data_IF_204226957021
#
_entry.id   IF_204226957021
#
_cell.length_a   1.000
_cell.length_b   1.000
_cell.length_c   1.000
_cell.angle_alpha   90.00
_cell.angle_beta   90.00
_cell.angle_gamma   90.00
#
_symmetry.space_group_name_H-M   'P 1'
#
loop_
_entity.id
_entity.type
_entity.pdbx_description
1 polymer ?
#
# COMPACT_ATOMS: atom_id res chain seq x y z
N UNK A 1 6.91 -9.52 -26.32
CA UNK A 1 5.59 -10.98 -25.51
C UNK A 1 4.15 -9.47 -26.05
N UNK A 2 3.43 -10.51 -25.90
CA UNK A 2 1.89 -10.26 -26.47
C UNK A 2 1.32 -9.04 -24.99
N UNK A 3 0.46 -8.43 -25.14
CA UNK A 3 -0.69 -7.59 -24.70
C UNK A 3 -1.29 -8.74 -23.31
N UNK A 4 -1.09 -9.84 -23.26
CA UNK A 4 -1.58 -11.18 -22.61
C UNK A 4 -0.64 -11.33 -21.50
N UNK A 5 0.88 -11.19 -21.02
CA UNK A 5 1.59 -10.76 -20.33
C UNK A 5 1.75 -9.47 -19.53
N UNK A 6 0.90 -8.47 -20.17
CA UNK A 6 0.45 -7.02 -19.46
C UNK A 6 -0.14 -7.44 -18.57
N UNK A 7 -1.26 -8.48 -19.48
CA UNK A 7 -2.72 -8.71 -18.51
C UNK A 7 -2.02 -9.35 -17.08
N UNK A 8 -1.34 -10.38 -17.35
CA UNK A 8 -0.99 -11.17 -16.38
C UNK A 8 -0.17 -10.61 -15.90
N UNK A 9 0.74 -10.29 -15.95
CA UNK A 9 1.35 -9.22 -14.95
C UNK A 9 0.63 -8.39 -14.10
N UNK A 10 -0.42 -7.88 -14.22
CA UNK A 10 -1.64 -6.66 -13.83
C UNK A 10 -2.49 -7.62 -12.84
N UNK A 11 -3.18 -8.80 -13.68
CA UNK A 11 -3.82 -9.84 -12.61
C UNK A 11 -2.83 -10.55 -11.47
N UNK A 12 -1.66 -10.43 -11.74
CA UNK A 12 -0.97 -11.17 -10.67
C UNK A 12 -0.74 -10.15 -9.32
N UNK A 13 -0.31 -8.88 -9.68
CA UNK A 13 -0.07 -7.76 -8.74
C UNK A 13 -1.10 -6.91 -8.54
N UNK A 14 -2.60 -6.96 -8.87
CA UNK A 14 -4.11 -6.54 -8.41
C UNK A 14 -5.07 -7.98 -8.29
N UNK A 15 -4.99 -9.18 -8.76
CA UNK A 15 -5.92 -9.49 -8.28
C UNK A 15 -6.22 -10.49 -7.14
N UNK A 16 -5.42 -10.34 -6.39
CA UNK A 16 -5.96 -10.42 -5.00
C UNK A 16 -6.71 -9.57 -4.25
N UNK A 17 -5.97 -8.51 -4.65
CA UNK A 17 -6.88 -7.11 -4.29
C UNK A 17 -8.27 -7.37 -4.71
N UNK A 18 -8.55 -7.58 -6.30
CA UNK A 18 -9.95 -7.42 -6.94
C UNK A 18 -11.15 -8.76 -6.14
N UNK A 19 -9.93 -9.93 -5.55
CA UNK A 19 -10.90 -10.82 -4.95
C UNK A 19 -11.88 -10.51 -3.83
N UNK A 20 -10.22 -9.46 -2.96
CA UNK A 20 -10.87 -9.31 -1.57
C UNK A 20 -12.06 -7.70 -1.78
N UNK A 21 -12.01 -7.38 -2.94
CA UNK A 21 -12.84 -6.21 -3.34
C UNK A 21 -14.22 -6.43 -3.50
N UNK A 22 -14.63 -7.49 -4.48
CA UNK A 22 -15.35 -8.09 -5.00
C UNK A 22 -16.08 -9.20 -3.52
N UNK A 23 -15.64 -9.83 -3.28
CA UNK A 23 -15.91 -10.86 -2.43
C UNK A 23 -16.30 -9.89 -0.79
N UNK A 24 -15.42 -9.35 -0.50
CA UNK A 24 -16.04 -8.55 1.22
C UNK A 24 -16.62 -6.94 1.05
N UNK A 25 -15.95 -6.38 0.38
CA UNK A 25 -15.81 -5.05 0.41
C UNK A 25 -17.28 -4.59 -0.93
N UNK A 26 -17.38 -5.02 -1.17
CA UNK A 26 -18.76 -4.73 -2.35
C UNK A 26 -19.93 -4.68 -2.21
N UNK A 27 -20.32 -5.70 -1.24
CA UNK A 27 -21.38 -5.79 -0.43
C UNK A 27 -21.87 -4.69 0.43
N UNK A 28 -20.79 -3.61 0.97
CA UNK A 28 -21.51 -3.13 2.10
C UNK A 28 -20.79 -1.47 0.98
N UNK A 29 -21.63 -0.49 1.00
CA UNK A 29 -21.26 1.21 0.29
C UNK A 29 -19.97 1.09 0.89
N UNK A 30 -20.42 1.33 2.52
CA UNK A 30 -19.41 1.96 3.38
C UNK A 30 -18.34 1.61 3.50
N UNK A 31 -18.08 0.06 3.33
CA UNK A 31 -16.75 -0.06 2.66
C UNK A 31 -16.00 0.53 1.37
N UNK A 32 -16.83 0.57 0.74
CA UNK A 32 -15.89 0.65 -1.02
C UNK A 32 -16.00 2.46 -0.58
N UNK A 33 -16.69 3.18 -0.30
CA UNK A 33 -16.35 4.45 -0.04
C UNK A 33 -14.88 4.64 0.79
N UNK A 34 -14.51 3.73 2.43
CA UNK A 34 -13.45 3.76 2.68
C UNK A 34 -12.45 3.31 2.05
N UNK A 35 -12.50 2.18 1.03
CA UNK A 35 -11.61 1.93 -0.23
C UNK A 35 -11.08 3.42 -0.74
N UNK A 36 -12.45 3.72 -1.25
CA UNK A 36 -11.83 5.33 -2.32
C UNK A 36 -11.30 6.37 -1.30
N UNK A 37 -11.72 6.68 0.08
CA UNK A 37 -11.05 7.28 0.75
C UNK A 37 -9.38 7.44 1.05
N UNK A 38 -9.24 6.00 0.97
CA UNK A 38 -7.85 5.42 1.23
C UNK A 38 -7.02 5.48 0.51
N UNK A 39 -7.39 5.17 -0.82
CA UNK A 39 -6.77 5.07 -1.99
C UNK A 39 -6.32 6.72 -2.43
N UNK A 40 -7.18 7.56 -2.19
CA UNK A 40 -7.50 8.93 -2.83
C UNK A 40 -5.96 9.42 -1.53
N UNK A 41 -6.10 9.08 -0.38
CA UNK A 41 -5.53 9.46 1.08
C UNK A 41 -3.58 9.12 0.26
N UNK A 42 -3.70 7.98 0.57
CA UNK A 42 -2.43 7.90 0.14
C UNK A 42 -1.29 7.96 -1.24
N UNK A 43 -2.49 7.86 -2.38
CA UNK A 43 -2.16 8.33 -3.63
C UNK A 43 -1.75 9.98 -3.41
N UNK A 44 -2.22 10.92 -2.91
CA UNK A 44 -2.12 12.01 -2.46
C UNK A 44 -0.86 12.29 -1.60
N UNK A 45 -0.37 11.33 -1.08
CA UNK A 45 0.30 11.25 0.05
C UNK A 45 1.95 11.13 -1.00
N UNK A 46 1.79 10.26 -2.04
CA UNK A 46 2.93 9.58 -2.22
C UNK A 46 3.33 10.95 -3.61
N UNK A 47 1.91 11.55 -4.14
CA UNK A 47 2.57 12.98 -4.81
C UNK A 47 3.32 13.86 -4.14
N UNK A 48 2.83 14.37 -2.92
CA UNK A 48 3.17 14.93 -2.23
C UNK A 48 4.76 14.79 -1.36
N UNK A 49 5.16 13.60 -0.93
CA UNK A 49 6.54 13.09 -1.17
C UNK A 49 7.50 13.05 -2.35
N UNK A 50 6.55 13.08 -3.52
CA UNK A 50 7.21 13.31 -4.52
C UNK A 50 8.00 14.73 -5.05
N UNK A 51 6.94 15.41 -4.94
CA UNK A 51 7.22 16.83 -5.38
C UNK A 51 8.16 17.51 -4.53
N UNK A 52 7.82 17.14 -2.45
CA UNK A 52 8.83 17.34 -1.79
C UNK A 52 10.22 16.75 -2.35
N UNK A 53 11.06 15.49 -2.59
CA UNK A 53 11.86 15.05 -3.13
C UNK A 53 12.15 15.65 -4.52
N UNK A 54 11.48 16.22 -5.14
CA UNK A 54 11.85 16.81 -6.28
C UNK A 54 12.64 18.12 -6.15
N UNK A 55 12.40 18.69 -5.16
CA UNK A 55 12.67 20.02 -4.64
C UNK A 55 14.52 19.73 -4.36
N UNK A 56 14.84 18.74 -3.63
CA UNK A 56 16.00 18.13 -2.58
C UNK A 56 16.61 17.55 -4.15
N UNK A 57 17.05 17.40 -5.87
CA UNK A 57 17.45 16.81 -6.49
C UNK A 57 18.93 17.46 -6.85
N UNK A 58 19.29 18.94 -6.51
CA UNK A 58 20.51 20.08 -7.49
C UNK A 58 21.48 18.81 -6.08
N UNK A 59 21.36 18.51 -4.82
CA UNK A 59 22.46 18.71 -4.06
C UNK A 59 23.20 17.28 -4.43
N UNK A 60 23.78 16.31 -5.44
CA UNK A 60 23.56 14.95 -5.15
C UNK A 60 24.91 14.83 -6.26
N UNK A 61 25.58 15.65 -6.51
CA UNK A 61 27.19 15.51 -7.38
C UNK A 61 28.34 15.00 -7.15
N UNK A 62 28.03 14.23 -5.42
CA UNK A 62 29.50 14.01 -4.81
C UNK A 62 29.63 13.00 -3.53
N UNK A 63 28.28 12.10 -3.92
CA UNK A 63 28.91 10.95 -2.71
C UNK A 63 27.66 9.62 -3.17
N UNK A 64 28.49 9.00 -2.29
CA UNK A 64 27.57 7.52 -2.69
C UNK A 64 26.25 7.29 -2.46
N UNK A 65 25.78 6.98 -4.13
CA UNK A 65 23.99 6.66 -4.57
C UNK A 65 23.39 6.07 -3.76
N UNK A 66 24.18 5.58 -1.98
CA UNK A 66 23.12 4.51 -1.16
C UNK A 66 22.79 5.29 -0.32
N UNK A 67 23.47 6.58 -0.01
CA UNK A 67 22.56 7.47 1.28
C UNK A 67 21.42 8.41 1.14
N UNK A 68 21.17 8.88 0.12
CA UNK A 68 20.24 9.26 -0.56
C UNK A 68 18.60 8.26 -1.04
N UNK A 69 19.62 7.11 -1.41
CA UNK A 69 18.11 6.29 -1.46
C UNK A 69 17.33 6.45 -0.27
N UNK A 70 18.39 5.48 0.73
CA UNK A 70 17.73 4.77 2.06
C UNK A 70 16.88 6.04 2.64
N UNK A 71 17.81 7.16 2.80
CA UNK A 71 16.78 8.80 3.07
C UNK A 71 15.15 8.24 3.05
N UNK A 72 15.16 8.76 1.28
CA UNK A 72 14.22 8.66 0.93
C UNK A 72 13.26 7.70 1.43
N UNK A 73 13.85 6.35 1.18
CA UNK A 73 12.86 5.43 2.14
C UNK A 73 12.76 5.43 2.85
N UNK A 74 13.07 5.95 4.35
CA UNK A 74 13.26 5.67 5.20
C UNK A 74 11.71 7.33 5.36
N UNK A 75 12.34 8.53 5.22
CA UNK A 75 11.13 9.19 5.07
C UNK A 75 9.96 8.75 4.76
N UNK A 76 9.94 8.82 3.55
CA UNK A 76 8.55 8.06 3.06
C UNK A 76 7.90 7.11 3.84
N UNK A 77 8.37 6.13 4.67
CA UNK A 77 8.16 5.15 5.47
C UNK A 77 7.58 5.88 6.73
N UNK A 78 7.84 6.98 7.01
CA UNK A 78 7.63 7.86 8.38
C UNK A 78 6.80 8.38 7.89
N UNK A 79 6.69 9.28 6.80
CA UNK A 79 5.53 9.77 6.36
C UNK A 79 4.16 9.14 5.91
N UNK A 80 4.17 8.24 5.86
CA UNK A 80 3.29 6.94 5.67
C UNK A 80 2.85 6.34 6.74
N UNK A 81 3.29 5.94 7.63
CA UNK A 81 3.08 5.62 9.06
C UNK A 81 2.27 6.69 10.13
N UNK A 82 3.19 7.66 9.76
CA UNK A 82 2.38 9.03 10.32
C UNK A 82 0.80 9.26 9.75
N UNK A 83 0.46 8.82 8.52
CA UNK A 83 -0.78 9.40 7.84
C UNK A 83 -1.63 7.87 8.33
N UNK A 84 -1.01 6.62 8.66
CA UNK A 84 -2.25 5.91 8.80
C UNK A 84 -2.65 6.20 10.76
N UNK A 85 -1.65 7.02 11.07
CA UNK A 85 -2.50 7.27 12.97
C UNK A 85 -3.12 8.08 12.72
N UNK A 86 -3.12 8.95 11.48
CA UNK A 86 -4.41 10.41 11.18
C UNK A 86 -5.44 9.52 10.72
N UNK A 87 -5.16 8.12 9.75
CA UNK A 87 -6.24 7.97 9.30
C UNK A 87 -6.58 6.90 10.36
N UNK A 88 -6.37 6.12 11.20
CA UNK A 88 -6.93 5.49 12.32
C UNK A 88 -7.46 6.56 13.57
N UNK A 89 -7.35 8.03 13.32
CA UNK A 89 -8.07 8.95 13.90
C UNK A 89 -9.13 9.59 13.80
N UNK A 90 -8.90 9.65 11.77
CA UNK A 90 -10.59 9.75 11.20
C UNK A 90 -11.17 8.86 11.69
N UNK A 91 -10.99 7.58 11.82
CA UNK A 91 -11.55 6.33 11.80
C UNK A 91 -12.51 5.91 12.85
N UNK A 92 -11.45 6.13 13.94
CA UNK A 92 -12.26 6.51 15.05
C UNK A 92 -13.45 7.92 15.76
N UNK A 93 -13.18 8.78 14.70
CA UNK A 93 -14.54 9.84 14.78
C UNK A 93 -15.80 9.45 13.93
N UNK A 94 -15.35 8.36 12.64
CA UNK A 94 -16.25 8.21 11.57
C UNK A 94 -17.26 7.24 12.44
N UNK A 95 -16.52 6.12 13.31
CA UNK A 95 -17.24 5.15 14.07
C UNK A 95 -17.67 5.44 15.16
N UNK A 96 -17.63 6.98 15.75
CA UNK A 96 -18.65 7.49 16.81
C UNK A 96 -19.67 8.19 16.27
N UNK A 97 -19.84 8.42 14.79
CA UNK A 97 -20.50 9.35 14.13
C UNK A 97 -21.66 8.35 13.92
N UNK A 98 -21.21 7.29 13.66
CA UNK A 98 -22.03 6.21 12.95
C UNK A 98 -22.82 5.36 14.32
N UNK A 99 -22.22 5.26 14.98
CA UNK A 99 -23.06 4.57 16.19
C UNK A 99 -23.68 5.11 16.74
N UNK A 100 -23.87 7.00 16.67
CA UNK A 100 -24.33 7.77 17.29
C UNK A 100 -25.61 7.97 15.83
N UNK A 101 -26.03 7.43 14.90
CA UNK A 101 -26.62 7.44 13.95
C UNK A 101 -27.12 5.84 13.85
N UNK A 102 -26.97 5.19 14.37
CA UNK A 102 -27.49 3.70 14.78
C UNK A 102 -28.54 3.83 15.86
N UNK A 103 -27.83 4.31 16.55
CA UNK A 103 -29.12 4.66 17.74
C UNK A 103 -29.81 5.13 17.44
N UNK A 104 -30.34 6.60 16.52
CA UNK A 104 -31.20 7.14 15.91
C UNK A 104 -32.47 6.38 15.57
N UNK A 105 -31.87 5.64 14.21
CA UNK A 105 -31.86 4.63 13.45
C UNK A 105 -32.84 3.58 13.75
N UNK A 106 -32.20 3.04 15.21
CA UNK A 106 -32.48 1.86 15.97
C UNK A 106 -32.01 0.46 15.12
N UNK A 107 -30.11 0.52 14.72
CA UNK A 107 -30.00 -0.18 13.98
C UNK A 107 -29.14 -0.65 15.07
N UNK A 108 -28.54 -2.15 14.89
CA UNK A 108 -27.04 -2.39 15.89
C UNK A 108 -26.19 -1.76 15.55
N UNK A 109 -25.44 -2.07 16.27
CA UNK A 109 -24.07 -1.14 17.09
C UNK A 109 -23.06 -1.87 15.52
N UNK A 110 -22.12 -1.25 15.54
CA UNK A 110 -20.72 -1.74 15.28
C UNK A 110 -20.39 -2.96 15.39
N UNK A 111 -20.47 -4.11 14.78
CA UNK A 111 -19.56 -5.53 15.72
C UNK A 111 -18.34 -5.47 15.54
N UNK A 112 -17.69 -6.02 16.08
CA UNK A 112 -16.26 -6.61 16.00
C UNK A 112 -15.61 -6.49 14.47
N UNK A 113 -16.67 -7.65 13.62
CA UNK A 113 -16.31 -7.87 12.55
C UNK A 113 -16.36 -6.96 11.52
N UNK A 114 -17.05 -6.11 11.81
CA UNK A 114 -17.43 -4.45 10.94
C UNK A 114 -15.99 -3.73 10.88
N UNK A 115 -16.02 -4.15 12.12
CA UNK A 115 -14.71 -3.17 12.38
C UNK A 115 -13.26 -3.26 11.65
N UNK A 116 -12.91 -4.70 12.12
CA UNK A 116 -11.92 -5.45 10.72
C UNK A 116 -12.27 -5.00 9.15
N UNK A 117 -13.13 -5.31 9.05
CA UNK A 117 -13.86 -4.81 7.91
C UNK A 117 -13.51 -3.59 7.03
N UNK A 118 -13.40 -2.87 8.31
CA UNK A 118 -13.66 -1.53 7.25
C UNK A 118 -11.68 -0.96 7.64
N UNK A 119 -10.66 -1.82 8.94
CA UNK A 119 -9.36 -1.52 8.94
C UNK A 119 -8.85 -2.49 7.60
N UNK A 120 -9.47 -3.22 7.38
CA UNK A 120 -9.54 -4.19 6.06
C UNK A 120 -9.55 -3.63 4.60
N UNK A 121 -10.16 -2.66 4.33
CA UNK A 121 -10.72 -2.09 3.35
C UNK A 121 -9.60 -0.54 3.61
N UNK A 122 -9.61 -0.12 4.11
CA UNK A 122 -8.93 0.81 4.33
C UNK A 122 -7.18 0.81 4.17
N UNK A 123 -6.73 -1.12 4.78
CA UNK A 123 -5.38 -1.41 4.17
C UNK A 123 -5.34 -1.34 2.97
N UNK A 124 -6.70 -2.19 2.16
CA UNK A 124 -6.97 -2.87 1.07
C UNK A 124 -6.54 -1.21 -0.22
N UNK A 125 -7.06 -0.06 0.43
CA UNK A 125 -6.97 1.20 -0.28
C UNK A 125 -5.58 1.56 -0.13
N UNK A 126 -4.83 1.39 1.20
CA UNK A 126 -3.63 1.91 0.75
C UNK A 126 -2.31 0.77 -0.24
N UNK A 127 -2.81 -0.30 -0.30
CA UNK A 127 -2.26 -1.32 -0.81
C UNK A 127 -2.43 -0.80 -2.40
N UNK A 128 -3.41 -1.05 -2.73
CA UNK A 128 -4.13 -0.84 -3.83
C UNK A 128 -3.32 0.53 -4.77
N UNK A 129 -3.52 1.56 -3.82
CA UNK A 129 -2.66 2.96 -4.34
C UNK A 129 -1.04 2.70 -4.49
N UNK A 130 -0.50 1.86 -4.07
CA UNK A 130 0.98 1.67 -3.79
C UNK A 130 0.97 0.73 -5.30
N UNK A 131 0.12 -0.56 -5.43
CA UNK A 131 0.37 -1.47 -6.41
C UNK A 131 0.03 -0.95 -8.13
N UNK A 132 -1.03 0.10 -8.02
CA UNK A 132 -1.56 1.31 -9.04
C UNK A 132 -0.61 1.81 -9.59
N UNK A 133 -0.12 2.21 -8.36
CA UNK A 133 1.10 3.83 -8.84
C UNK A 133 2.52 2.52 -9.67
N UNK A 134 3.08 1.46 -8.86
CA UNK A 134 4.02 0.36 -9.31
C UNK A 134 3.92 0.12 -10.54
N UNK A 135 2.26 -0.30 -10.78
CA UNK A 135 2.06 -0.73 -12.04
C UNK A 135 1.89 0.21 -13.22
N UNK A 136 1.49 1.20 -13.14
CA UNK A 136 1.31 2.47 -13.60
C UNK A 136 3.17 2.74 -14.29
N UNK A 137 3.98 2.78 -13.47
CA UNK A 137 5.00 3.09 -13.31
C UNK A 137 6.40 2.11 -14.05
N UNK A 138 6.06 0.88 -13.83
CA UNK A 138 6.93 -0.13 -14.27
C UNK A 138 6.68 -1.07 -15.09
N UNK A 139 4.81 -1.53 -15.00
CA UNK A 139 4.49 -2.76 -16.09
C UNK A 139 4.02 -2.34 -17.22
N UNK A 140 3.83 -0.72 -17.66
CA UNK A 140 3.64 -0.01 -18.61
C UNK A 140 3.87 -0.71 -20.28
N UNK A 141 5.76 -0.32 -20.14
CA UNK A 141 6.78 -1.19 -21.17
C UNK A 141 6.07 -2.62 -21.23
N UNK A 142 5.49 -3.62 -20.69
CA UNK A 142 4.95 -5.19 -20.28
C UNK A 142 4.09 -5.07 -21.82
N UNK A 143 3.54 -4.18 -21.91
CA UNK A 143 2.73 -4.59 -22.58
C UNK A 143 3.26 -4.40 -24.43
N UNK A 144 4.54 -3.84 -24.48
CA UNK A 144 5.19 -3.93 -25.65
C UNK A 144 5.63 -5.49 -26.59
N UNK A 145 6.27 -5.49 -27.75
CA UNK A 145 6.33 -6.72 -28.43
C UNK A 145 8.23 -7.18 -27.72
N UNK A 146 8.75 -6.68 -26.84
CA UNK A 146 9.67 -6.78 -25.54
C UNK A 146 9.58 -7.12 -24.50
N UNK A 147 11.12 -7.85 -23.78
CA UNK A 147 10.71 -8.22 -22.86
C UNK A 147 12.30 -7.46 -21.66
N UNK A 148 12.42 -7.30 -20.85
CA UNK A 148 13.33 -7.30 -19.85
C UNK A 148 14.14 -7.60 -19.12
N UNK A 149 15.55 -8.32 -19.03
CA UNK A 149 16.05 -9.07 -18.02
C UNK A 149 17.28 -8.24 -17.92
N UNK A 150 17.74 -8.24 -16.24
CA UNK A 150 18.87 -7.86 -15.61
C UNK A 150 19.51 -8.58 -15.65
N UNK A 151 20.90 -8.26 -15.78
CA UNK A 151 22.28 -9.13 -16.59
C UNK A 151 22.14 -10.29 -15.43
N UNK A 152 22.18 -9.62 -13.69
CA UNK A 152 22.40 -10.80 -12.94
C UNK A 152 21.19 -11.37 -12.36
N UNK A 153 19.68 -10.92 -13.04
CA UNK A 153 18.66 -12.06 -13.31
C UNK A 153 18.12 -12.27 -14.09
N UNK A 154 19.30 -13.12 -15.07
CA UNK A 154 18.59 -14.16 -16.34
C UNK A 154 17.81 -14.76 -16.14
N UNK A 155 17.43 -15.26 -15.00
CA UNK A 155 16.39 -16.19 -15.14
C UNK A 155 14.90 -15.88 -15.20
N UNK A 156 14.57 -14.77 -14.71
CA UNK A 156 13.06 -14.17 -14.14
C UNK A 156 13.02 -12.54 -14.90
N UNK A 157 12.14 -12.41 -15.73
CA UNK A 157 11.65 -11.00 -16.47
C UNK A 157 11.49 -10.05 -15.56
N UNK A 158 12.27 -8.89 -16.01
CA UNK A 158 12.15 -7.38 -15.07
C UNK A 158 10.69 -7.49 -14.44
N UNK A 159 9.52 -7.46 -15.24
CA UNK A 159 8.19 -6.81 -15.11
C UNK A 159 7.60 -8.24 -13.99
N UNK A 160 8.27 -9.39 -14.18
CA UNK A 160 7.68 -9.81 -13.27
C UNK A 160 8.06 -10.32 -11.78
N UNK A 161 9.36 -9.81 -11.93
CA UNK A 161 9.54 -9.49 -10.75
C UNK A 161 8.51 -8.30 -9.94
N UNK A 162 8.82 -7.32 -10.78
CA UNK A 162 8.22 -6.06 -10.59
C UNK A 162 6.53 -6.10 -10.12
N UNK A 163 5.93 -7.23 -11.07
CA UNK A 163 4.21 -7.59 -10.57
C UNK A 163 4.43 -8.02 -8.97
N UNK A 164 5.32 -9.15 -8.55
CA UNK A 164 5.48 -10.26 -7.50
C UNK A 164 5.64 -8.72 -6.42
N UNK A 165 6.81 -7.99 -6.65
CA UNK A 165 6.87 -6.84 -5.26
C UNK A 165 5.64 -6.30 -5.36
N UNK A 166 5.01 -5.75 -6.09
CA UNK A 166 3.71 -4.62 -5.99
C UNK A 166 2.93 -5.61 -5.53
N UNK A 167 2.32 -6.92 -5.52
CA UNK A 167 1.75 -8.11 -4.80
C UNK A 167 2.04 -8.49 -3.55
N UNK A 168 3.31 -8.24 -2.83
CA UNK A 168 3.86 -8.54 -1.60
C UNK A 168 3.48 -7.15 -0.65
N UNK A 169 3.33 -6.05 -1.21
CA UNK A 169 3.17 -4.58 -0.42
C UNK A 169 1.57 -4.53 -0.55
N UNK A 170 0.73 -4.87 -1.33
CA UNK A 170 -0.35 -5.01 -0.99
C UNK A 170 -1.02 -5.57 -0.50
N UNK A 171 -0.17 -6.80 -0.24
CA UNK A 171 -0.55 -7.84 0.80
C UNK A 171 -0.51 -7.41 2.05
N UNK A 172 1.22 -6.96 2.44
CA UNK A 172 1.61 -6.15 3.83
C UNK A 172 0.77 -5.14 3.87
N UNK A 173 0.39 -3.87 3.33
CA UNK A 173 -0.47 -2.36 3.44
C UNK A 173 -1.81 -3.16 4.28
N UNK A 174 -2.80 -4.16 2.96
CA UNK A 174 -3.88 -4.45 3.61
C UNK A 174 -3.60 -5.51 4.95
N UNK A 175 -2.70 -6.40 5.53
CA UNK A 175 -3.00 -7.03 6.81
C UNK A 175 -2.71 -5.70 8.21
N UNK A 176 -1.12 -5.18 7.60
CA UNK A 176 -0.65 -4.28 8.35
C UNK A 176 -1.43 -3.35 8.57
N UNK A 177 -2.45 -3.15 8.30
CA UNK A 177 -3.62 -1.95 8.72
C UNK A 177 -4.25 -2.54 9.85
N UNK A 178 -5.05 -3.57 9.07
CA UNK A 178 -5.89 -4.24 10.27
C UNK A 178 -5.10 -4.91 11.70
N UNK A 179 -3.68 -5.15 11.77
CA UNK A 179 -3.07 -4.91 13.10
C UNK A 179 -2.90 -4.07 13.61
N UNK A 180 -2.60 -3.11 12.77
CA UNK A 180 -2.06 -1.29 13.41
C UNK A 180 -3.70 -1.02 14.15
N UNK A 181 -4.72 -1.02 13.33
CA UNK A 181 -6.41 -0.76 13.71
C UNK A 181 -6.13 -1.28 15.47
N UNK A 182 -6.04 -2.46 15.13
CA UNK A 182 -5.99 -3.56 16.58
C UNK A 182 -5.41 -3.08 17.71
N UNK A 183 -3.54 -3.04 17.43
CA UNK A 183 -2.70 -2.14 18.23
C UNK A 183 -3.14 -0.88 19.01
N UNK A 184 -3.44 -0.10 17.54
CA UNK A 184 -4.15 1.29 18.54
C UNK A 184 -4.89 0.99 19.49
N UNK A 185 -6.63 0.30 19.29
CA UNK A 185 -7.53 -0.19 19.98
C UNK A 185 -6.90 -0.86 21.13
N UNK A 186 -6.19 -1.39 21.40
CA UNK A 186 -5.79 -2.09 22.67
C UNK A 186 -4.46 -1.78 23.36
N UNK A 187 -4.26 -0.25 22.74
CA UNK A 187 -2.85 -0.32 23.48
C UNK A 187 -1.76 -0.84 23.36
N UNK A 188 -1.71 -1.90 22.63
CA UNK A 188 -0.62 -2.41 22.39
C UNK A 188 0.56 -2.19 21.65
N UNK A 189 1.36 -1.82 22.66
CA UNK A 189 3.01 -1.30 22.01
C UNK A 189 3.49 -2.02 20.99
N UNK A 190 3.29 -3.45 21.36
CA UNK A 190 4.18 -4.86 20.36
C UNK A 190 3.38 -4.22 18.48
N UNK A 191 2.11 -4.46 18.81
CA UNK A 191 1.60 -4.21 17.42
C UNK A 191 1.91 -3.39 16.60
N UNK A 192 1.85 -1.96 17.13
CA UNK A 192 2.09 -0.38 17.34
C UNK A 192 3.42 -0.54 16.09
N UNK A 193 4.54 -1.19 16.82
CA UNK A 193 6.00 -1.17 16.44
C UNK A 193 6.32 -2.06 15.11
N UNK A 194 5.79 -3.31 15.33
CA UNK A 194 5.91 -4.43 14.24
C UNK A 194 5.12 -3.89 12.95
N UNK A 195 4.24 -3.42 12.61
CA UNK A 195 3.61 -2.70 11.38
C UNK A 195 5.07 -1.63 10.94
N UNK A 196 5.46 -0.68 11.87
CA UNK A 196 6.13 0.11 11.35
C UNK A 196 7.99 -0.33 10.65
N UNK A 197 8.15 -1.37 11.55
CA UNK A 197 9.41 -2.52 11.46
C UNK A 197 9.51 -3.24 9.65
N UNK A 198 8.11 -4.08 9.84
CA UNK A 198 7.94 -4.72 8.58
C UNK A 198 7.85 -3.91 7.53
N UNK A 199 6.94 -2.85 7.34
CA UNK A 199 6.59 -1.75 6.25
C UNK A 199 8.48 -1.24 5.56
N UNK A 200 9.14 -0.64 6.98
CA UNK A 200 10.31 -0.94 6.95
C UNK A 200 11.47 -1.09 6.17
N UNK A 201 11.63 -2.36 6.31
CA UNK A 201 12.46 -3.54 6.43
C UNK A 201 11.82 -4.34 4.75
N UNK A 202 10.71 -4.15 4.10
CA UNK A 202 9.60 -5.10 2.81
C UNK A 202 10.36 -3.32 2.18
N UNK A 203 10.61 -2.16 2.61
CA UNK A 203 11.17 -1.12 1.69
C UNK A 203 12.34 -1.11 1.69
N UNK A 204 12.94 -1.47 2.50
CA UNK A 204 14.56 -1.73 2.01
C UNK A 204 14.81 -3.48 1.32
N UNK A 205 14.15 -4.03 1.39
CA UNK A 205 14.25 -5.31 1.06
C UNK A 205 14.46 -5.39 -0.54
N UNK A 206 13.47 -4.59 -1.28
CA UNK A 206 13.04 -4.40 -2.64
C UNK A 206 14.60 -3.57 -2.90
N UNK A 207 15.11 -3.01 -2.61
CA UNK A 207 16.13 -2.54 -3.11
C UNK A 207 17.51 -3.94 -2.76
N UNK A 208 17.54 -4.85 -1.98
CA UNK A 208 18.30 -5.65 -2.06
C UNK A 208 17.95 -6.85 -3.45
N UNK A 209 16.62 -6.94 -3.69
CA UNK A 209 15.83 -7.77 -4.84
C UNK A 209 16.44 -7.67 -5.86
N UNK A 210 16.49 -6.14 -6.07
CA UNK A 210 16.58 -5.52 -7.47
C UNK A 210 18.18 -5.78 -7.90
N UNK A 211 19.24 -5.62 -7.34
CA UNK A 211 20.66 -5.81 -7.18
C UNK A 211 21.39 -7.14 -6.83
N UNK A 212 20.53 -7.96 -6.34
CA UNK A 212 21.16 -9.14 -5.94
C UNK A 212 20.81 -10.47 -6.06
N UNK A 213 19.56 -10.12 -7.29
CA UNK A 213 20.10 -11.10 -8.65
C UNK A 213 20.90 -9.91 -9.23
#
# INVERSE_FOLDING_TARGET
MTVAAGIGYALLALGPSLSLFVSVISHKPFLVLTVLSSTLLWLMSLIALSAIWRAFLPIRSSSSSWLPFSILIFTSVVFQEGLRILFWRVYKKLEDILDAFADRVSKPRLFLTDKMQIALAGGLGHGVAHAVFFCLSLLTPAFGSATFYVEKCSQMPFFLVSALIALVFVTIHTFSMVIAFNGYAERNKVDQLIVPVVHLIAGMLVRLLCPSC
#
